data_IF_089904702213
#
_entry.id   IF_089904702213
#
_cell.length_a   1.000
_cell.length_b   1.000
_cell.length_c   1.000
_cell.angle_alpha   90.00
_cell.angle_beta   90.00
_cell.angle_gamma   90.00
#
_symmetry.space_group_name_H-M   'P 1'
#
loop_
_entity.id
_entity.type
_entity.pdbx_description
1 polymer ?
#
# COMPACT_ATOMS: atom_id res chain seq x y z
N UNK A 1 -57.20 26.22 76.93
CA UNK A 1 -57.04 26.66 75.70
C UNK A 1 -56.09 25.17 74.93
N UNK A 2 -57.70 24.28 74.36
CA UNK A 2 -57.70 22.55 74.35
C UNK A 2 -56.85 22.73 72.84
N UNK A 3 -55.67 21.91 72.94
CA UNK A 3 -55.35 21.75 70.81
C UNK A 3 -56.05 20.47 70.52
N UNK A 4 -56.57 20.54 69.52
CA UNK A 4 -57.28 19.06 68.88
C UNK A 4 -56.05 18.71 68.03
N UNK A 5 -55.67 17.05 68.51
CA UNK A 5 -55.15 16.15 67.67
C UNK A 5 -55.98 15.83 66.35
N UNK A 6 -55.29 15.92 65.26
CA UNK A 6 -54.90 15.79 63.90
C UNK A 6 -54.61 14.18 63.77
N UNK A 7 -55.75 13.27 63.92
CA UNK A 7 -55.47 11.72 63.11
C UNK A 7 -54.66 12.24 61.88
N UNK A 8 -53.81 11.94 61.53
CA UNK A 8 -52.70 11.35 59.96
C UNK A 8 -53.01 9.81 59.59
N UNK A 9 -53.74 9.28 58.92
CA UNK A 9 -53.63 7.81 58.05
C UNK A 9 -52.46 7.39 57.22
N UNK A 10 -52.33 6.47 58.11
CA UNK A 10 -51.17 5.66 56.61
C UNK A 10 -50.90 6.03 54.61
N UNK A 11 -50.41 6.08 54.39
CA UNK A 11 -50.64 5.96 52.58
C UNK A 11 -50.12 4.64 52.49
N UNK A 12 -50.91 3.98 51.72
CA UNK A 12 -50.06 2.77 50.90
C UNK A 12 -49.40 2.95 49.69
N UNK A 13 -48.51 1.78 49.83
CA UNK A 13 -47.29 1.69 48.49
C UNK A 13 -47.74 1.80 47.33
N UNK A 14 -47.66 2.21 45.94
CA UNK A 14 -47.53 2.32 44.54
C UNK A 14 -46.76 0.49 44.15
N UNK A 15 -47.88 0.32 43.09
CA UNK A 15 -47.21 -0.99 42.46
C UNK A 15 -46.42 -0.66 41.25
N UNK A 16 -45.31 -1.82 41.36
CA UNK A 16 -44.54 -1.95 40.53
C UNK A 16 -44.40 -1.68 38.67
N UNK A 17 -43.64 -1.22 38.06
CA UNK A 17 -43.97 -1.35 36.38
C UNK A 17 -43.67 -2.39 35.74
N UNK A 18 -44.21 -3.33 34.99
CA UNK A 18 -43.60 -4.17 34.20
C UNK A 18 -43.34 -3.18 32.77
N UNK A 19 -42.39 -4.01 32.54
CA UNK A 19 -41.43 -3.83 30.93
C UNK A 19 -41.96 -4.34 30.12
N UNK A 20 -42.14 -3.75 28.87
CA UNK A 20 -42.89 -4.69 27.52
C UNK A 20 -41.37 -5.08 26.80
N UNK A 21 -41.10 -6.43 26.23
CA UNK A 21 -40.71 -7.08 25.51
C UNK A 21 -39.78 -6.25 24.24
N UNK A 22 -38.76 -5.64 24.21
CA UNK A 22 -38.51 -5.27 23.08
C UNK A 22 -38.20 -6.24 21.67
N UNK A 23 -39.07 -5.98 20.54
CA UNK A 23 -39.02 -6.56 19.06
C UNK A 23 -37.94 -6.52 18.10
N UNK A 24 -36.97 -5.70 18.95
CA UNK A 24 -35.81 -5.23 18.21
C UNK A 24 -34.68 -6.37 17.92
N UNK A 25 -34.55 -7.17 18.99
CA UNK A 25 -33.87 -8.61 18.78
C UNK A 25 -33.79 -9.22 17.23
N UNK A 26 -35.07 -9.53 17.26
CA UNK A 26 -34.81 -10.13 15.58
C UNK A 26 -34.97 -9.86 14.50
N UNK A 27 -35.22 -8.39 14.48
CA UNK A 27 -34.88 -7.59 12.97
C UNK A 27 -33.22 -7.37 12.88
N UNK A 28 -32.71 -7.23 14.21
CA UNK A 28 -31.24 -7.21 14.21
C UNK A 28 -30.69 -8.47 13.40
N UNK A 29 -30.97 -9.51 14.30
CA UNK A 29 -30.34 -10.37 13.94
C UNK A 29 -30.48 -10.73 12.22
N UNK A 30 -31.36 -10.45 11.70
CA UNK A 30 -32.01 -10.96 10.15
C UNK A 30 -30.54 -10.26 9.13
N UNK A 31 -30.24 -8.66 9.63
CA UNK A 31 -29.63 -7.61 9.15
C UNK A 31 -28.46 -7.87 8.93
N UNK A 32 -27.46 -9.05 10.53
CA UNK A 32 -26.63 -9.52 10.31
C UNK A 32 -26.15 -10.43 9.60
N UNK A 33 -27.04 -11.52 9.50
CA UNK A 33 -26.90 -12.47 8.67
C UNK A 33 -26.41 -12.41 6.81
N UNK A 34 -27.81 -11.59 6.47
CA UNK A 34 -27.52 -10.99 5.36
C UNK A 34 -26.74 -10.08 4.69
N UNK A 35 -25.78 -8.81 5.57
CA UNK A 35 -24.11 -8.33 5.53
C UNK A 35 -23.19 -9.43 5.65
N UNK A 36 -23.20 -11.02 6.75
CA UNK A 36 -22.21 -12.21 6.25
C UNK A 36 -22.35 -12.72 5.06
N UNK A 37 -23.27 -12.98 4.61
CA UNK A 37 -23.72 -13.76 3.31
C UNK A 37 -22.87 -12.92 1.83
N UNK A 38 -23.04 -11.76 2.18
CA UNK A 38 -22.17 -10.59 1.52
C UNK A 38 -20.88 -10.29 0.83
N UNK A 39 -20.53 -10.54 2.18
CA UNK A 39 -18.67 -10.86 2.72
C UNK A 39 -17.94 -11.90 1.80
N UNK A 40 -18.86 -13.18 2.11
CA UNK A 40 -18.46 -14.68 1.43
C UNK A 40 -18.24 -14.42 0.09
N UNK A 41 -19.23 -13.74 -0.68
CA UNK A 41 -19.40 -13.72 -2.34
C UNK A 41 -18.20 -13.21 -2.63
N UNK A 42 -17.93 -12.17 -2.15
CA UNK A 42 -16.08 -11.31 -2.84
C UNK A 42 -14.91 -11.99 -2.41
N UNK A 43 -15.11 -13.11 -1.92
CA UNK A 43 -13.83 -13.90 -2.04
C UNK A 43 -13.64 -15.63 -2.30
N UNK A 44 -15.24 -15.49 -3.55
CA UNK A 44 -15.13 -16.83 -4.05
C UNK A 44 -14.84 -15.99 -5.86
N UNK A 45 -15.18 -14.65 -5.94
CA UNK A 45 -15.00 -14.37 -7.16
C UNK A 45 -13.87 -14.18 -7.63
N UNK A 46 -12.98 -14.64 -8.94
CA UNK A 46 -11.92 -14.91 -9.29
C UNK A 46 -11.97 -12.93 -9.63
N UNK A 47 -10.61 -12.67 -9.14
CA UNK A 47 -10.68 -10.91 -9.18
C UNK A 47 -10.15 -10.43 -10.73
N UNK A 48 -9.75 -11.93 -11.41
CA UNK A 48 -9.80 -11.57 -12.86
C UNK A 48 -10.54 -12.18 -14.06
N UNK A 49 -12.10 -12.45 -13.39
CA UNK A 49 -13.03 -12.84 -14.11
C UNK A 49 -13.50 -11.74 -15.05
N UNK A 50 -13.69 -10.45 -14.60
CA UNK A 50 -14.23 -9.15 -15.13
C UNK A 50 -12.88 -8.85 -16.39
N UNK A 51 -11.91 -9.20 -16.31
CA UNK A 51 -10.74 -8.94 -17.02
C UNK A 51 -10.65 -10.00 -18.78
N UNK A 52 -11.46 -11.32 -18.87
CA UNK A 52 -11.72 -12.07 -19.51
C UNK A 52 -12.85 -12.16 -20.31
N UNK A 53 -13.57 -11.17 -20.12
CA UNK A 53 -14.97 -10.63 -20.37
C UNK A 53 -14.60 -9.39 -21.80
N UNK A 54 -13.84 -8.83 -21.57
CA UNK A 54 -13.62 -7.64 -22.43
C UNK A 54 -12.98 -8.01 -24.09
N UNK A 55 -13.96 -6.84 -25.02
CA UNK A 55 -14.01 -7.67 -26.88
C UNK A 55 -12.76 -7.36 -26.87
N UNK A 56 -11.61 -6.26 -26.50
CA UNK A 56 -10.51 -5.74 -26.34
C UNK A 56 -9.16 -7.26 -25.72
N UNK A 57 -9.50 -8.02 -25.42
CA UNK A 57 -8.76 -9.58 -24.34
C UNK A 57 -7.98 -10.09 -25.60
N UNK A 58 -6.79 -10.00 -25.56
CA UNK A 58 -6.00 -10.78 -26.51
C UNK A 58 -5.05 -11.73 -25.52
N UNK A 59 -5.44 -13.20 -25.18
CA UNK A 59 -4.97 -13.78 -23.96
C UNK A 59 -3.46 -13.97 -25.13
N UNK A 60 -2.61 -13.68 -24.35
CA UNK A 60 -1.40 -13.70 -24.70
C UNK A 60 -1.10 -15.44 -25.31
N UNK A 61 -0.53 -15.82 -26.61
CA UNK A 61 -0.44 -16.85 -27.06
C UNK A 61 0.67 -17.42 -26.66
N UNK A 62 1.10 -18.68 -26.24
CA UNK A 62 2.20 -18.98 -25.49
C UNK A 62 2.86 -19.54 -26.64
N UNK A 63 3.59 -18.53 -27.44
CA UNK A 63 4.34 -19.12 -28.28
C UNK A 63 5.73 -19.60 -28.35
N UNK A 64 5.52 -21.61 -28.20
CA UNK A 64 6.67 -22.24 -28.28
C UNK A 64 7.62 -21.42 -29.24
N UNK A 65 8.87 -20.56 -28.19
CA UNK A 65 10.00 -20.38 -29.63
C UNK A 65 10.44 -21.70 -30.09
N UNK A 66 9.65 -21.64 -31.36
CA UNK A 66 10.91 -22.13 -32.10
C UNK A 66 11.19 -21.32 -33.31
N UNK A 67 12.85 -21.07 -33.42
CA UNK A 67 13.68 -20.10 -34.34
C UNK A 67 13.71 -18.69 -34.09
N UNK A 68 15.18 -18.61 -34.10
CA UNK A 68 15.86 -17.25 -33.66
C UNK A 68 15.22 -16.12 -34.17
N UNK A 69 14.73 -15.02 -33.46
CA UNK A 69 14.77 -13.78 -33.81
C UNK A 69 15.14 -13.02 -34.49
N UNK A 70 14.80 -13.11 -35.84
CA UNK A 70 15.64 -11.94 -36.96
C UNK A 70 15.23 -10.58 -36.72
N UNK A 71 16.43 -9.69 -36.74
CA UNK A 71 16.34 -7.98 -36.59
C UNK A 71 17.24 -7.95 -37.95
N UNK A 72 16.26 -6.72 -38.87
CA UNK A 72 16.83 -6.20 -40.13
C UNK A 72 17.68 -4.75 -39.46
N UNK A 73 19.06 -4.80 -39.49
CA UNK A 73 19.42 -3.78 -39.33
C UNK A 73 19.69 -3.21 -40.87
N UNK A 74 19.92 -1.84 -41.12
CA UNK A 74 20.13 -1.09 -42.68
C UNK A 74 21.19 -1.82 -43.61
N UNK A 75 20.35 -2.61 -44.16
CA UNK A 75 21.53 -3.53 -45.16
C UNK A 75 21.49 -4.90 -45.05
N UNK A 76 21.21 -5.44 -43.83
CA UNK A 76 20.78 -7.16 -43.72
C UNK A 76 20.26 -7.57 -42.81
N UNK A 77 20.24 -8.85 -42.58
CA UNK A 77 19.51 -9.26 -41.51
C UNK A 77 20.78 -10.61 -40.57
N UNK A 78 20.57 -9.82 -39.42
CA UNK A 78 21.33 -10.60 -38.12
C UNK A 78 20.80 -11.56 -37.43
N UNK A 79 21.19 -12.75 -37.47
CA UNK A 79 20.59 -13.77 -36.25
C UNK A 79 21.23 -13.74 -35.05
N UNK A 80 20.51 -12.99 -34.16
CA UNK A 80 21.09 -12.49 -32.79
C UNK A 80 20.56 -14.33 -32.23
N UNK A 81 21.19 -14.76 -31.58
CA UNK A 81 21.02 -15.57 -30.29
C UNK A 81 21.33 -15.37 -29.11
N UNK A 82 20.27 -15.01 -28.33
CA UNK A 82 20.00 -14.59 -27.08
C UNK A 82 19.87 -15.62 -26.24
N UNK A 83 20.89 -17.03 -25.74
CA UNK A 83 20.25 -17.56 -24.89
C UNK A 83 19.76 -17.11 -23.37
N UNK A 84 18.73 -17.39 -22.50
CA UNK A 84 18.16 -17.04 -21.44
C UNK A 84 18.86 -17.98 -20.43
N UNK A 85 19.95 -17.78 -19.76
CA UNK A 85 20.39 -18.80 -18.79
C UNK A 85 19.18 -19.38 -18.28
N UNK A 86 18.91 -20.52 -17.93
CA UNK A 86 17.63 -21.32 -17.43
C UNK A 86 17.46 -21.15 -15.96
N UNK A 87 16.29 -20.29 -15.29
CA UNK A 87 15.84 -20.62 -13.71
C UNK A 87 15.42 -22.10 -13.50
N UNK A 88 15.92 -22.82 -12.36
CA UNK A 88 15.20 -23.69 -11.78
C UNK A 88 13.95 -22.96 -11.14
N UNK A 89 12.49 -23.42 -11.36
CA UNK A 89 12.23 -23.09 -10.33
C UNK A 89 12.03 -23.93 -9.14
N UNK A 90 12.17 -23.85 -8.00
CA UNK A 90 12.22 -24.58 -6.86
C UNK A 90 11.04 -23.90 -5.82
N UNK A 91 10.06 -24.72 -5.95
CA UNK A 91 8.74 -24.55 -4.79
C UNK A 91 9.25 -24.25 -3.13
N UNK A 92 8.84 -22.75 -3.03
CA UNK A 92 8.94 -22.84 -2.14
C UNK A 92 8.49 -23.52 -0.86
N UNK A 93 9.69 -23.98 -0.04
CA UNK A 93 8.85 -24.56 1.27
C UNK A 93 7.84 -24.48 1.97
N UNK A 94 7.05 -25.23 2.65
CA UNK A 94 5.50 -25.00 3.20
C UNK A 94 5.74 -23.94 4.42
N UNK A 95 4.93 -22.92 4.86
CA UNK A 95 5.62 -22.05 5.95
C UNK A 95 4.90 -23.23 6.95
N UNK A 96 6.06 -23.19 8.20
CA UNK A 96 5.97 -23.90 9.73
C UNK A 96 5.12 -23.04 10.09
N UNK A 97 3.91 -23.75 11.00
CA UNK A 97 2.80 -23.19 11.92
C UNK A 97 3.43 -22.25 13.10
N UNK A 98 2.58 -21.09 12.47
CA UNK A 98 2.77 -19.81 14.06
C UNK A 98 2.55 -19.84 15.23
N UNK A 99 3.13 -19.30 16.21
CA UNK A 99 2.74 -19.27 17.90
C UNK A 99 1.52 -18.89 17.77
N UNK A 100 0.79 -18.71 18.43
CA UNK A 100 -1.02 -18.25 18.98
C UNK A 100 -0.52 -17.47 20.38
N UNK A 101 -0.55 -15.99 20.30
CA UNK A 101 -0.99 -15.08 21.96
C UNK A 101 -0.77 -13.86 21.08
N UNK A 102 -1.16 -12.90 21.50
CA UNK A 102 -2.65 -13.05 22.09
C UNK A 102 -3.18 -11.03 21.24
N UNK A 103 -4.01 -10.61 21.96
CA UNK A 103 -4.68 -9.81 21.74
C UNK A 103 -4.88 -8.10 21.97
N UNK A 104 -4.93 -7.39 21.12
CA UNK A 104 -4.95 -5.98 21.74
C UNK A 104 -4.82 -5.01 20.54
N UNK A 105 -6.23 -3.61 20.39
CA UNK A 105 -5.97 -3.22 19.59
C UNK A 105 -6.46 -3.10 18.43
N UNK A 106 -7.43 -2.87 17.71
CA UNK A 106 -7.88 -2.55 15.99
C UNK A 106 -7.97 -1.21 16.38
N UNK A 107 -7.33 -0.60 15.08
CA UNK A 107 -7.07 0.91 15.32
C UNK A 107 -8.15 0.75 13.21
N UNK A 108 -8.96 0.96 13.30
CA UNK A 108 -9.44 0.83 11.74
C UNK A 108 -8.70 1.38 10.83
N UNK A 109 -8.21 0.58 9.50
CA UNK A 109 -7.74 1.08 8.36
C UNK A 109 -8.63 1.65 7.55
N UNK A 110 -9.28 3.40 8.15
CA UNK A 110 -9.96 3.76 6.92
C UNK A 110 -8.98 4.31 5.54
N UNK A 111 -9.63 2.89 4.41
CA UNK A 111 -9.39 3.37 3.34
C UNK A 111 -9.70 4.26 2.61
N UNK A 112 -9.19 5.71 3.09
CA UNK A 112 -9.66 7.29 2.21
C UNK A 112 -9.49 7.17 0.86
N UNK A 113 -10.04 6.41 -0.05
CA UNK A 113 -9.88 6.57 -1.34
C UNK A 113 -9.66 8.41 -1.47
N UNK A 114 -8.46 8.20 -1.77
CA UNK A 114 -7.92 10.24 -2.08
C UNK A 114 -7.70 10.31 -3.21
N UNK A 115 -8.62 11.45 -3.30
CA UNK A 115 -9.04 12.06 -5.00
C UNK A 115 -7.76 11.82 -6.31
N UNK A 116 -8.50 11.63 -7.01
CA UNK A 116 -7.44 11.19 -8.09
C UNK A 116 -6.79 12.50 -8.34
N UNK A 117 -5.32 12.37 -8.03
CA UNK A 117 -4.46 12.81 -7.95
C UNK A 117 -3.55 12.41 -9.03
N UNK A 118 -2.99 13.14 -10.47
CA UNK A 118 -1.94 12.33 -11.26
C UNK A 118 -0.67 12.00 -10.84
N UNK A 119 -0.51 10.88 -9.56
CA UNK A 119 0.03 10.65 -9.40
C UNK A 119 0.39 9.48 -10.38
N UNK A 120 1.72 9.85 -10.16
CA UNK A 120 2.67 8.39 -10.86
C UNK A 120 2.62 7.35 -10.12
N UNK A 121 2.02 5.88 -11.00
CA UNK A 121 1.58 4.68 -10.23
C UNK A 121 2.83 4.07 -9.31
N UNK A 122 2.35 3.89 -8.07
CA UNK A 122 3.93 3.74 -6.98
C UNK A 122 4.92 2.63 -7.90
N UNK A 123 4.27 1.86 -8.38
CA UNK A 123 4.71 0.39 -9.12
C UNK A 123 6.29 1.19 -10.46
N UNK A 124 5.46 1.71 -10.67
CA UNK A 124 6.21 2.10 -12.15
C UNK A 124 7.44 3.27 -11.45
N UNK A 125 7.11 3.77 -10.12
CA UNK A 125 8.13 4.43 -9.95
C UNK A 125 9.14 3.87 -9.20
N UNK A 126 8.88 2.29 -8.38
CA UNK A 126 9.52 2.19 -8.08
C UNK A 126 10.45 0.98 -8.63
N UNK A 127 9.85 0.57 -10.19
CA UNK A 127 10.38 -0.17 -10.93
C UNK A 127 11.52 0.28 -11.62
N UNK A 128 11.41 1.87 -12.14
CA UNK A 128 12.69 2.72 -12.43
C UNK A 128 13.75 2.47 -11.41
N UNK A 129 13.53 3.12 -10.01
CA UNK A 129 14.16 3.15 -8.85
C UNK A 129 14.96 1.90 -8.53
N UNK A 130 14.25 0.53 -8.98
CA UNK A 130 14.41 -0.98 -8.94
C UNK A 130 16.35 -0.85 -9.92
N UNK A 131 15.52 -0.49 -11.04
CA UNK A 131 17.04 -0.12 -12.02
C UNK A 131 17.90 0.41 -12.11
N UNK A 132 17.48 1.99 -11.25
CA UNK A 132 18.87 3.14 -11.18
C UNK A 132 19.44 2.47 -9.94
N UNK A 133 19.00 1.86 -8.80
CA UNK A 133 20.01 0.67 -7.61
C UNK A 133 20.44 0.10 -8.39
N UNK A 134 20.15 -0.95 -9.01
CA UNK A 134 21.00 -1.65 -9.69
C UNK A 134 22.05 -0.95 -10.70
N UNK A 135 21.50 -0.10 -11.34
CA UNK A 135 22.62 0.28 -12.37
C UNK A 135 24.15 1.53 -11.52
N UNK A 136 23.59 1.44 -10.29
CA UNK A 136 24.84 2.10 -9.14
C UNK A 136 25.77 1.08 -9.32
N UNK A 137 25.63 -0.31 -8.98
CA UNK A 137 26.45 -1.07 -8.29
C UNK A 137 25.46 -1.99 -7.32
N UNK A 138 24.54 -1.27 -6.59
CA UNK A 138 24.08 -1.79 -5.26
C UNK A 138 23.26 -3.10 -5.32
N UNK A 139 23.68 -3.85 -4.29
CA UNK A 139 23.01 -5.49 -4.09
C UNK A 139 21.40 -4.79 -3.60
N UNK A 140 20.40 -6.28 -4.89
CA UNK A 140 19.28 -6.04 -4.91
C UNK A 140 18.78 -5.56 -2.91
N UNK A 141 19.09 -6.26 -2.45
CA UNK A 141 18.60 -5.90 -0.68
C UNK A 141 18.43 -4.47 -1.18
N UNK A 142 19.29 -3.54 -1.48
CA UNK A 142 19.80 -1.63 -1.06
C UNK A 142 17.81 -1.28 -1.61
N UNK A 143 17.52 -1.99 -2.68
CA UNK A 143 16.15 -1.57 -3.33
C UNK A 143 14.78 -1.78 -2.33
N UNK A 144 15.33 -2.67 -1.23
CA UNK A 144 14.23 -3.17 -0.28
C UNK A 144 14.22 -2.22 0.71
N UNK A 145 15.85 -1.95 1.64
CA UNK A 145 15.60 -0.30 2.30
C UNK A 145 14.99 1.05 1.45
N UNK A 146 15.24 1.02 0.31
CA UNK A 146 15.06 2.19 -0.23
C UNK A 146 12.89 2.32 -0.40
N UNK A 147 12.97 1.26 -0.34
CA UNK A 147 10.90 0.97 -0.41
C UNK A 147 10.84 1.56 0.63
N UNK A 148 11.08 0.58 1.89
CA UNK A 148 10.79 0.83 3.02
C UNK A 148 10.53 2.76 3.68
N UNK A 149 12.55 3.13 3.47
CA UNK A 149 12.52 4.71 3.12
C UNK A 149 11.49 5.50 2.99
N UNK A 150 11.41 5.48 1.48
CA UNK A 150 10.32 6.37 0.94
C UNK A 150 9.17 6.22 1.09
N UNK A 151 8.83 4.93 1.35
CA UNK A 151 7.23 4.84 1.83
C UNK A 151 7.02 5.29 3.15
N UNK A 152 7.67 5.49 4.11
CA UNK A 152 7.54 6.73 5.40
C UNK A 152 7.86 7.84 4.72
N UNK A 153 8.44 8.39 3.70
CA UNK A 153 8.78 9.63 3.75
C UNK A 153 7.38 10.14 2.86
N UNK A 154 6.88 9.68 1.79
CA UNK A 154 5.56 9.88 1.03
C UNK A 154 4.90 9.12 0.00
N UNK A 155 5.11 7.53 0.14
CA UNK A 155 4.72 6.34 0.24
C UNK A 155 5.16 6.74 -1.93
N UNK A 156 5.75 7.16 -2.25
CA UNK A 156 6.20 7.16 -3.20
C UNK A 156 5.83 8.12 -4.50
N UNK A 157 4.90 9.05 -3.45
CA UNK A 157 4.00 10.03 -4.47
C UNK A 157 5.14 11.05 -4.84
N UNK A 158 4.66 11.43 -6.42
CA UNK A 158 6.16 12.38 -6.60
C UNK A 158 5.69 14.03 -6.49
N UNK A 159 4.21 13.98 -6.23
CA UNK A 159 3.92 14.93 -5.37
C UNK A 159 3.58 15.36 -4.66
N UNK A 160 4.51 14.94 -3.61
CA UNK A 160 3.85 14.80 -2.16
C UNK A 160 4.39 16.33 -1.39
N UNK A 161 4.02 16.79 -0.62
CA UNK A 161 4.19 18.16 0.12
C UNK A 161 4.14 18.44 1.38
N UNK A 162 4.66 19.03 2.04
CA UNK A 162 4.36 19.25 3.53
C UNK A 162 4.48 20.93 3.81
N UNK A 163 3.43 21.30 5.14
CA UNK A 163 4.17 22.61 5.22
C UNK A 163 5.90 23.04 5.66
N UNK A 164 6.63 22.22 5.62
CA UNK A 164 7.77 22.51 5.85
C UNK A 164 8.35 23.02 4.59
N UNK A 165 7.93 22.78 3.67
CA UNK A 165 8.48 22.51 2.44
C UNK A 165 9.15 21.55 2.22
N UNK A 166 9.25 20.26 2.16
CA UNK A 166 9.81 19.02 1.56
C UNK A 166 8.91 18.50 0.47
N UNK A 167 9.79 17.99 -0.66
CA UNK A 167 8.44 17.76 -1.72
C UNK A 167 9.10 16.70 -2.78
N UNK A 168 8.26 15.89 -2.84
CA UNK A 168 8.32 14.86 -3.74
C UNK A 168 8.49 13.30 -3.47
N UNK A 169 8.72 12.28 -3.83
CA UNK A 169 9.30 11.28 -3.82
C UNK A 169 10.15 11.23 -2.40
N UNK A 170 11.78 11.77 -2.64
CA UNK A 170 12.70 11.73 -1.57
C UNK A 170 12.18 12.57 -0.17
N UNK A 171 11.28 13.69 -0.17
CA UNK A 171 10.83 14.74 0.44
C UNK A 171 11.85 15.47 0.79
N UNK A 172 12.66 16.45 -0.73
CA UNK A 172 13.86 17.27 -0.30
C UNK A 172 13.00 18.30 0.18
N UNK A 173 14.75 18.76 1.32
CA UNK A 173 14.65 20.16 1.73
C UNK A 173 15.21 20.91 1.37
N UNK A 174 15.38 22.53 0.26
CA UNK A 174 14.10 22.61 -0.29
C UNK A 174 13.73 21.76 -1.50
N UNK A 175 12.66 21.35 -2.09
CA UNK A 175 12.65 20.58 -3.06
C UNK A 175 13.28 21.19 -4.67
N UNK A 176 13.55 22.26 -4.39
CA UNK A 176 14.64 22.88 -5.61
C UNK A 176 15.85 22.37 -5.68
N UNK A 177 16.48 22.14 -4.67
CA UNK A 177 17.44 21.18 -4.81
C UNK A 177 17.78 20.34 -5.97
N UNK A 178 16.66 19.32 -6.46
CA UNK A 178 16.27 18.45 -7.24
C UNK A 178 15.92 19.05 -8.38
N UNK A 179 16.48 20.43 -8.98
CA UNK A 179 16.29 20.92 -10.32
C UNK A 179 17.92 20.40 -10.88
N UNK A 180 18.86 20.21 -9.66
CA UNK A 180 20.36 19.67 -10.19
C UNK A 180 20.44 18.57 -10.98
N UNK A 181 19.23 17.53 -10.65
CA UNK A 181 18.84 15.97 -11.93
C UNK A 181 18.12 16.65 -12.82
N UNK A 182 17.45 17.77 -13.00
CA UNK A 182 16.83 17.70 -14.38
C UNK A 182 15.77 19.07 -13.92
N UNK A 183 15.56 19.77 -15.00
CA UNK A 183 14.49 20.99 -15.01
C UNK A 183 13.07 20.49 -14.53
N UNK A 184 12.46 19.34 -14.73
CA UNK A 184 11.29 18.81 -14.41
C UNK A 184 11.31 18.14 -13.30
N UNK A 185 12.15 18.58 -12.57
CA UNK A 185 11.80 18.06 -10.94
C UNK A 185 10.88 17.89 -10.29
N UNK A 186 9.78 18.56 -10.31
CA UNK A 186 8.39 18.88 -9.62
C UNK A 186 7.63 17.93 -9.98
N UNK A 187 7.48 17.45 -11.22
CA UNK A 187 6.57 16.50 -11.74
C UNK A 187 7.60 14.79 -12.49
N UNK A 188 8.56 14.76 -12.52
CA UNK A 188 8.97 13.63 -12.96
C UNK A 188 9.60 12.96 -11.70
N UNK A 189 9.25 11.96 -11.55
CA UNK A 189 9.76 10.51 -10.70
C UNK A 189 10.82 10.47 -10.82
N UNK A 190 11.86 10.19 -12.15
CA UNK A 190 12.99 9.57 -12.66
C UNK A 190 14.31 11.07 -12.09
N UNK A 191 13.26 12.47 -11.96
CA UNK A 191 14.27 13.05 -11.75
C UNK A 191 14.29 13.33 -10.40
N UNK A 192 13.51 13.28 -9.31
CA UNK A 192 13.59 13.09 -8.31
C UNK A 192 14.09 11.97 -7.84
N UNK A 193 14.11 10.85 -8.32
CA UNK A 193 14.60 9.54 -7.67
C UNK A 193 15.95 9.10 -8.02
N UNK A 194 16.33 9.96 -9.02
CA UNK A 194 17.79 10.50 -9.58
C UNK A 194 18.67 11.19 -8.01
N UNK A 195 17.93 12.13 -8.38
CA UNK A 195 18.38 13.14 -7.15
C UNK A 195 18.55 12.42 -5.86
N UNK A 196 17.34 12.08 -5.38
CA UNK A 196 17.14 11.27 -4.24
C UNK A 196 18.47 9.97 -3.85
N UNK A 197 18.48 9.48 -5.34
CA UNK A 197 19.22 8.33 -4.90
C UNK A 197 21.09 9.08 -4.63
N UNK A 198 21.30 10.17 -5.74
CA UNK A 198 22.45 11.07 -5.43
C UNK A 198 22.83 11.35 -4.19
N UNK A 199 21.76 11.83 -3.59
CA UNK A 199 21.90 12.49 -1.94
C UNK A 199 22.31 11.12 -0.76
N UNK A 200 21.24 10.02 -0.89
CA UNK A 200 21.69 8.98 -0.39
C UNK A 200 23.29 8.24 -0.56
N UNK A 201 23.71 8.13 -1.69
CA UNK A 201 25.47 7.93 -2.09
C UNK A 201 25.66 8.89 -1.14
N UNK A 202 25.76 10.41 -1.37
CA UNK A 202 27.03 11.80 -0.68
C UNK A 202 26.55 11.18 0.91
N UNK A 203 25.81 11.40 1.32
CA UNK A 203 25.09 11.50 2.45
C UNK A 203 25.29 10.21 3.56
N UNK A 204 24.75 8.77 3.06
CA UNK A 204 24.78 7.69 3.98
C UNK A 204 25.34 6.67 2.86
N UNK A 205 26.13 6.94 2.12
CA UNK A 205 26.53 5.67 1.24
C UNK A 205 25.92 4.84 0.55
N UNK A 206 24.65 4.10 0.87
CA UNK A 206 23.79 3.30 0.02
C UNK A 206 22.14 3.46 0.52
N UNK A 207 21.29 3.01 0.29
CA UNK A 207 19.74 2.93 0.43
C UNK A 207 20.16 2.66 2.16
N UNK A 208 20.24 1.04 2.48
CA UNK A 208 20.08 1.12 3.79
C UNK A 208 21.12 1.17 4.58
N UNK A 209 22.05 2.09 4.72
CA UNK A 209 22.77 2.98 5.34
C UNK A 209 21.97 4.30 5.30
N UNK A 210 20.74 4.63 4.75
CA UNK A 210 19.91 5.98 4.93
C UNK A 210 18.66 5.31 5.50
N UNK A 211 18.27 3.95 5.53
CA UNK A 211 17.53 3.42 6.18
C UNK A 211 17.46 3.33 7.70
N UNK A 212 18.90 2.55 8.29
CA UNK A 212 19.23 2.56 9.06
C UNK A 212 19.52 3.88 10.30
N UNK A 213 19.95 5.44 9.15
CA UNK A 213 20.17 6.08 9.77
C UNK A 213 18.93 6.65 10.35
N UNK A 214 17.63 6.58 9.25
CA UNK A 214 15.90 6.73 9.65
C UNK A 214 15.96 6.39 10.81
N UNK A 215 15.90 5.46 11.09
CA UNK A 215 15.43 4.40 11.97
C UNK A 215 15.71 4.93 13.36
N UNK A 216 17.14 5.38 13.10
CA UNK A 216 18.07 5.64 14.89
C UNK A 216 17.81 6.92 14.66
N UNK A 217 17.24 8.17 13.90
CA UNK A 217 17.29 9.35 14.06
C UNK A 217 15.95 10.17 13.81
N UNK A 218 15.44 9.06 13.04
CA UNK A 218 14.07 9.68 12.55
C UNK A 218 13.75 10.44 11.32
N UNK A 219 14.71 10.67 10.13
CA UNK A 219 15.03 11.54 9.61
C UNK A 219 16.63 10.76 9.00
N UNK A 220 16.21 11.03 7.32
CA UNK A 220 17.78 10.71 6.44
C UNK A 220 18.02 11.93 5.34
#
# INVERSE_FOLDING_TARGET
MTRLLSDVAPTAPAPLPVRPRSRGRFVLGLFAILASAGIALVTVTDPYAGATAAPFYQQPVLVKATGVQRYKIAGGYVDIDISRDGYKVVDAPAPAPAPKTAAGGAAAASASASAASYTTPVGTAQTYAAKAVASRGWAPSEFSCLVNLWNRESGWNTHAANPSGAYGIPQALPGSKMATAGPDWQNSYQTQINWGLGYIAGSYGSPCGAWAHSNAYNWY
#
